data_IF_070196683304
#
_entry.id   IF_070196683304
#
_cell.length_a   1.000
_cell.length_b   1.000
_cell.length_c   1.000
_cell.angle_alpha   90.00
_cell.angle_beta   90.00
_cell.angle_gamma   90.00
#
_symmetry.space_group_name_H-M   'P 1'
#
loop_
_entity.id
_entity.type
_entity.pdbx_description
1 polymer ?
#
# COMPACT_ATOMS: atom_id res chain seq x y z
N UNK A 1 -0.62 -25.79 12.74
CA UNK A 1 -1.83 -26.53 12.26
C UNK A 1 -1.18 -27.52 13.04
N UNK A 2 -0.42 -28.07 13.92
CA UNK A 2 0.10 -29.28 14.72
C UNK A 2 -0.83 -29.72 15.41
N UNK A 3 -1.32 -28.23 16.56
CA UNK A 3 -2.12 -28.55 18.11
C UNK A 3 -3.82 -28.52 17.62
N UNK A 4 -4.20 -27.86 16.44
CA UNK A 4 -5.28 -28.28 16.56
C UNK A 4 -5.96 -29.59 16.13
N UNK A 5 -5.24 -30.63 16.00
CA UNK A 5 -5.90 -32.10 16.00
C UNK A 5 -5.19 -32.57 17.09
N UNK A 6 -4.64 -32.15 18.53
CA UNK A 6 -4.55 -32.88 19.74
C UNK A 6 -5.98 -32.43 20.52
N UNK A 7 -6.32 -30.82 20.24
CA UNK A 7 -7.56 -30.74 21.24
C UNK A 7 -8.63 -31.72 20.94
N UNK A 8 -9.31 -31.48 20.12
CA UNK A 8 -10.04 -32.41 19.35
C UNK A 8 -10.28 -34.08 19.66
N UNK A 9 -8.71 -34.60 19.82
CA UNK A 9 -8.58 -36.05 20.24
C UNK A 9 -8.91 -36.25 21.81
N UNK A 10 -8.33 -35.12 22.83
CA UNK A 10 -8.20 -35.15 23.84
C UNK A 10 -9.86 -35.28 24.20
N UNK A 11 -10.95 -34.24 23.87
CA UNK A 11 -12.11 -34.45 24.47
C UNK A 11 -13.13 -35.26 23.32
N UNK A 12 -12.48 -35.92 22.63
CA UNK A 12 -12.84 -37.15 22.01
C UNK A 12 -13.25 -38.14 22.94
N UNK A 13 -12.02 -38.47 23.60
CA UNK A 13 -11.39 -40.07 24.46
C UNK A 13 -11.90 -38.91 26.16
N UNK A 14 -12.39 -38.02 26.18
CA UNK A 14 -12.61 -37.52 27.62
C UNK A 14 -14.41 -37.85 27.69
N UNK A 15 -14.34 -37.44 26.57
CA UNK A 15 -15.85 -38.44 26.44
C UNK A 15 -16.29 -39.17 26.17
N UNK A 16 -15.63 -40.13 25.71
CA UNK A 16 -15.48 -41.22 25.52
C UNK A 16 -15.65 -42.59 26.86
N UNK A 17 -14.52 -42.27 27.59
CA UNK A 17 -14.70 -42.13 28.49
C UNK A 17 -15.78 -41.85 29.52
N UNK A 18 -16.31 -41.02 29.46
CA UNK A 18 -17.50 -40.35 30.32
C UNK A 18 -18.67 -41.35 29.85
N UNK A 19 -19.15 -41.49 28.42
CA UNK A 19 -20.05 -42.67 28.13
C UNK A 19 -19.62 -43.50 28.37
N UNK A 20 -18.41 -43.93 28.42
CA UNK A 20 -18.41 -45.45 28.93
C UNK A 20 -18.41 -46.10 30.35
N UNK A 21 -18.66 -44.91 31.22
CA UNK A 21 -18.99 -44.63 32.69
C UNK A 21 -20.32 -44.37 32.72
N UNK A 22 -21.48 -44.00 31.81
CA UNK A 22 -22.42 -44.25 32.34
C UNK A 22 -23.12 -45.55 32.12
N UNK A 23 -23.27 -46.22 33.58
CA UNK A 23 -24.55 -47.35 33.13
C UNK A 23 -23.38 -48.11 34.13
N UNK A 24 -22.22 -48.44 34.75
CA UNK A 24 -21.90 -49.53 35.30
C UNK A 24 -21.97 -48.78 37.04
N UNK A 25 -22.18 -49.73 37.39
CA UNK A 25 -22.42 -49.65 39.10
C UNK A 25 -20.91 -49.72 40.05
N UNK A 26 -20.09 -50.01 39.50
CA UNK A 26 -18.71 -50.29 39.96
C UNK A 26 -17.95 -48.91 39.92
N UNK A 27 -18.33 -48.26 39.25
CA UNK A 27 -17.65 -46.58 39.21
C UNK A 27 -17.49 -46.09 40.52
N UNK A 28 -16.26 -45.42 41.15
CA UNK A 28 -16.23 -44.59 41.96
C UNK A 28 -16.45 -43.04 41.81
N UNK A 29 -17.13 -42.55 42.50
CA UNK A 29 -17.90 -41.09 42.56
C UNK A 29 -16.14 -40.15 42.18
N UNK A 30 -15.21 -40.58 42.64
CA UNK A 30 -13.99 -40.06 42.65
C UNK A 30 -13.61 -40.25 40.92
N UNK A 31 -13.64 -41.05 39.96
CA UNK A 31 -13.43 -41.80 38.78
C UNK A 31 -14.23 -40.37 37.95
N UNK A 32 -15.61 -40.47 38.33
CA UNK A 32 -16.63 -39.67 37.98
C UNK A 32 -16.49 -38.18 37.88
N UNK A 33 -15.71 -37.75 38.89
CA UNK A 33 -15.29 -37.05 39.39
C UNK A 33 -14.28 -35.74 38.31
N UNK A 34 -13.14 -36.70 38.81
CA UNK A 34 -11.86 -36.50 38.01
C UNK A 34 -12.24 -36.57 36.28
N UNK A 35 -13.03 -37.37 35.72
CA UNK A 35 -13.21 -37.26 34.36
C UNK A 35 -14.12 -35.93 34.26
N UNK A 36 -15.05 -35.47 34.78
CA UNK A 36 -15.62 -34.02 34.73
C UNK A 36 -15.00 -33.11 34.72
N UNK A 37 -13.85 -32.91 35.75
CA UNK A 37 -13.00 -31.86 36.13
C UNK A 37 -12.43 -31.84 34.94
N UNK A 38 -11.46 -32.96 34.59
CA UNK A 38 -10.50 -32.63 33.14
C UNK A 38 -11.35 -32.96 32.27
N UNK A 39 -12.86 -32.57 31.81
CA UNK A 39 -13.07 -32.41 30.66
C UNK A 39 -13.47 -30.57 30.69
N UNK A 40 -13.94 -30.05 31.84
CA UNK A 40 -14.15 -28.89 32.41
C UNK A 40 -12.68 -28.01 32.43
N UNK A 41 -11.44 -28.55 32.71
CA UNK A 41 -10.37 -27.61 32.71
C UNK A 41 -10.22 -27.87 30.95
N UNK A 42 -10.12 -28.89 29.95
CA UNK A 42 -9.84 -28.59 28.64
C UNK A 42 -11.20 -27.85 28.21
N UNK A 43 -11.99 -27.83 28.07
CA UNK A 43 -13.18 -26.48 27.69
C UNK A 43 -12.77 -25.06 27.91
N UNK A 44 -11.96 -24.91 29.37
CA UNK A 44 -11.83 -23.55 29.98
C UNK A 44 -10.37 -23.63 28.96
N UNK A 45 -9.58 -24.42 28.74
CA UNK A 45 -8.25 -24.15 28.19
C UNK A 45 -8.87 -23.76 26.46
N UNK A 46 -9.54 -24.18 25.83
CA UNK A 46 -10.00 -24.03 24.58
C UNK A 46 -10.42 -22.92 24.36
N UNK A 47 -11.57 -22.15 25.39
CA UNK A 47 -11.90 -21.46 25.43
C UNK A 47 -10.83 -20.00 25.61
N UNK A 48 -9.70 -20.39 26.16
CA UNK A 48 -8.43 -19.65 26.41
C UNK A 48 -8.22 -19.23 24.60
N UNK A 49 -7.83 -20.17 24.24
CA UNK A 49 -6.86 -20.15 23.23
C UNK A 49 -7.77 -19.70 21.87
N UNK A 50 -9.21 -19.93 21.80
CA UNK A 50 -9.90 -18.84 21.19
C UNK A 50 -10.08 -17.76 21.50
N UNK A 51 -10.03 -17.13 22.99
CA UNK A 51 -9.80 -15.81 23.12
C UNK A 51 -8.98 -15.04 22.61
N UNK A 52 -7.54 -15.82 23.08
CA UNK A 52 -6.32 -15.25 22.57
C UNK A 52 -6.14 -15.60 20.93
N UNK A 53 -6.63 -16.14 20.50
CA UNK A 53 -6.98 -16.06 18.91
C UNK A 53 -7.55 -14.61 17.73
N UNK A 54 -8.85 -14.95 18.99
CA UNK A 54 -9.77 -13.95 18.54
C UNK A 54 -9.12 -12.39 18.88
N UNK A 55 -8.49 -12.10 19.58
CA UNK A 55 -7.68 -11.04 20.15
C UNK A 55 -6.55 -10.65 18.93
N UNK A 56 -5.69 -11.56 18.79
CA UNK A 56 -4.79 -11.28 17.85
C UNK A 56 -5.52 -11.21 16.37
N UNK A 57 -6.52 -11.94 16.10
CA UNK A 57 -7.26 -11.33 14.47
C UNK A 57 -7.43 -9.87 14.90
N UNK A 58 -7.79 -9.54 15.80
CA UNK A 58 -8.62 -7.73 15.68
C UNK A 58 -7.63 -6.89 15.89
N UNK A 59 -6.15 -7.44 16.14
CA UNK A 59 -4.80 -6.81 16.28
C UNK A 59 -4.89 -6.86 15.05
N UNK A 60 -4.32 -7.66 14.57
CA UNK A 60 -4.25 -8.00 12.53
C UNK A 60 -5.11 -7.19 11.75
N UNK A 61 -6.31 -7.12 11.54
CA UNK A 61 -6.93 -6.15 11.34
C UNK A 61 -7.18 -4.31 11.82
N UNK A 62 -6.71 -3.89 12.71
CA UNK A 62 -5.99 -2.71 13.12
C UNK A 62 -4.39 -2.85 12.06
N UNK A 63 -3.94 -3.85 11.89
CA UNK A 63 -2.84 -3.48 11.63
C UNK A 63 -2.72 -3.35 10.11
N UNK A 64 -3.85 -3.88 9.52
CA UNK A 64 -4.45 -3.38 8.02
C UNK A 64 -4.98 -2.53 7.76
N UNK A 65 -5.96 -2.32 8.63
CA UNK A 65 -6.57 -0.60 8.44
C UNK A 65 -5.25 0.14 8.38
N UNK A 66 -4.01 0.35 9.46
CA UNK A 66 -3.54 0.94 9.41
C UNK A 66 -2.81 1.40 8.29
N UNK A 67 -2.04 -0.04 7.43
CA UNK A 67 -1.61 -0.09 6.03
C UNK A 67 -2.42 0.62 5.12
N UNK A 68 -3.69 0.33 5.37
CA UNK A 68 -4.44 0.37 4.12
C UNK A 68 -4.65 2.19 4.52
N UNK A 69 -4.82 3.04 5.16
CA UNK A 69 -4.53 4.28 5.13
C UNK A 69 -3.31 4.92 4.71
N UNK A 70 -1.94 4.56 4.93
CA UNK A 70 -0.57 4.45 4.42
C UNK A 70 -1.24 4.65 2.57
N UNK A 71 -1.76 3.40 2.51
CA UNK A 71 -1.45 3.22 1.08
C UNK A 71 -2.47 4.42 0.35
N UNK A 72 -3.28 4.55 1.46
CA UNK A 72 -4.26 5.76 0.74
C UNK A 72 -3.69 7.23 0.88
N UNK A 73 -2.76 7.15 1.69
CA UNK A 73 -2.00 8.66 1.61
C UNK A 73 -0.87 8.80 0.46
N UNK A 74 -0.03 7.52 0.09
CA UNK A 74 0.48 7.19 -0.85
C UNK A 74 0.37 7.39 -2.26
N UNK A 75 -0.86 6.71 -2.56
CA UNK A 75 -1.66 6.79 -3.74
C UNK A 75 -2.22 8.13 -4.03
N UNK A 76 -2.65 9.20 -3.11
CA UNK A 76 -2.81 10.22 -2.85
C UNK A 76 -1.23 11.50 -3.36
N UNK A 77 -0.32 10.87 -2.45
CA UNK A 77 0.89 11.36 -3.05
C UNK A 77 1.12 11.48 -4.55
N UNK A 78 1.32 10.15 -5.50
CA UNK A 78 1.32 9.76 -6.41
C UNK A 78 0.56 10.73 -7.28
N UNK A 79 -1.00 10.62 -7.54
CA UNK A 79 -1.47 11.90 -7.93
C UNK A 79 -1.31 12.71 -8.13
N UNK A 80 -0.69 13.54 -6.72
CA UNK A 80 -0.40 15.00 -7.27
C UNK A 80 1.09 15.23 -7.89
N UNK A 81 1.66 14.17 -7.70
CA UNK A 81 3.07 14.13 -8.79
C UNK A 81 2.55 13.59 -10.07
N UNK A 82 1.34 13.22 -10.70
CA UNK A 82 1.36 13.07 -11.74
C UNK A 82 0.77 13.92 -12.22
N UNK A 83 -0.23 15.27 -11.66
CA UNK A 83 -0.58 16.03 -11.97
C UNK A 83 0.47 17.35 -11.91
N UNK A 84 1.50 17.44 -11.22
CA UNK A 84 2.40 18.13 -11.64
C UNK A 84 3.19 17.96 -13.02
N UNK A 85 3.36 16.71 -13.43
CA UNK A 85 3.92 16.45 -14.25
C UNK A 85 3.14 16.67 -15.68
N UNK A 86 1.99 16.75 -15.44
CA UNK A 86 1.04 16.93 -16.73
C UNK A 86 0.94 18.70 -16.65
N UNK A 87 1.22 19.29 -15.75
CA UNK A 87 1.30 20.68 -15.78
C UNK A 87 2.60 21.01 -16.14
N UNK A 88 3.95 20.28 -15.94
CA UNK A 88 5.16 20.54 -16.53
C UNK A 88 4.96 20.58 -18.03
N UNK A 89 4.09 18.87 -18.11
CA UNK A 89 4.35 18.71 -19.88
C UNK A 89 3.56 19.41 -20.50
N UNK A 90 2.43 19.53 -20.36
CA UNK A 90 1.82 21.49 -20.81
C UNK A 90 2.49 22.86 -21.03
N UNK A 91 3.14 22.59 -19.84
CA UNK A 91 4.30 24.26 -19.74
C UNK A 91 4.91 23.97 -21.33
N UNK A 92 5.45 22.90 -20.70
CA UNK A 92 7.07 22.77 -22.56
C UNK A 92 6.56 22.82 -23.57
N UNK A 93 5.08 22.05 -23.33
CA UNK A 93 4.52 22.29 -25.26
C UNK A 93 4.23 23.61 -25.39
N UNK A 94 3.50 24.76 -24.12
CA UNK A 94 2.82 25.97 -24.69
C UNK A 94 4.92 27.02 -24.88
N UNK A 95 5.50 26.54 -24.31
CA UNK A 95 6.91 27.14 -24.61
C UNK A 95 7.69 26.71 -25.95
N UNK A 96 7.15 25.61 -26.46
CA UNK A 96 7.82 24.97 -27.93
C UNK A 96 6.92 25.61 -29.25
N UNK A 97 5.52 26.17 -28.33
CA UNK A 97 4.45 26.76 -29.52
C UNK A 97 4.67 27.84 -29.38
N UNK A 98 5.03 28.65 -28.53
CA UNK A 98 5.58 30.18 -27.99
C UNK A 98 7.14 30.24 -29.02
N UNK A 99 8.21 29.08 -28.76
CA UNK A 99 9.38 29.47 -29.78
C UNK A 99 9.16 29.25 -31.19
N UNK A 100 8.53 28.38 -31.75
CA UNK A 100 7.89 28.21 -32.48
C UNK A 100 7.13 29.27 -33.40
N UNK A 101 6.30 30.33 -32.54
CA UNK A 101 5.59 31.22 -33.20
C UNK A 101 6.83 32.43 -33.22
N UNK A 102 7.70 32.73 -32.58
CA UNK A 102 9.03 33.48 -32.93
C UNK A 102 10.08 33.62 -33.68
N UNK A 103 10.11 31.87 -33.89
CA UNK A 103 11.58 32.14 -34.97
C UNK A 103 10.64 31.68 -35.70
N UNK A 104 9.93 31.05 -36.38
CA UNK A 104 8.86 30.50 -37.57
C UNK A 104 8.03 31.65 -38.63
N UNK A 105 6.90 32.31 -37.33
CA UNK A 105 6.66 33.36 -38.13
C UNK A 105 7.14 34.51 -38.50
N UNK A 106 8.16 35.24 -38.27
CA UNK A 106 9.17 35.66 -39.07
C UNK A 106 9.81 35.65 -40.37
N UNK A 107 9.92 34.53 -39.84
CA UNK A 107 10.37 33.69 -41.98
C UNK A 107 9.53 33.79 -42.93
N UNK A 108 8.28 33.35 -42.43
CA UNK A 108 6.97 33.51 -43.23
C UNK A 108 6.69 34.58 -44.01
N UNK A 109 6.72 36.22 -43.17
CA UNK A 109 6.14 37.22 -43.52
C UNK A 109 7.62 37.84 -44.19
N UNK A 110 8.89 37.50 -44.34
CA UNK A 110 9.69 37.69 -44.96
C UNK A 110 9.96 37.12 -46.28
N UNK A 111 9.63 35.82 -46.42
CA UNK A 111 9.37 35.11 -47.71
C UNK A 111 8.53 35.23 -48.39
N UNK A 112 7.56 35.65 -48.26
CA UNK A 112 6.57 36.64 -48.48
C UNK A 112 6.17 38.46 -49.46
N UNK A 113 7.63 38.44 -48.58
CA UNK A 113 8.31 40.50 -49.00
C UNK A 113 9.47 40.18 -49.89
N UNK A 114 9.81 38.78 -49.91
CA UNK A 114 10.79 38.54 -50.80
C UNK A 114 10.68 37.76 -52.48
N UNK A 115 9.30 37.45 -52.67
CA UNK A 115 9.06 37.11 -53.95
C UNK A 115 9.67 37.71 -55.25
N UNK A 116 10.29 37.10 -55.90
CA UNK A 116 11.08 38.00 -56.18
C UNK A 116 10.09 37.90 -57.96
N UNK A 117 9.60 39.19 -58.83
CA UNK A 117 8.90 39.33 -59.46
C UNK A 117 9.24 38.66 -60.85
N UNK A 118 8.71 37.28 -61.34
CA UNK A 118 9.36 36.52 -62.30
C UNK A 118 9.51 36.88 -63.37
N UNK A 119 10.30 37.43 -63.71
CA UNK A 119 11.07 37.55 -64.83
C UNK A 119 11.35 36.10 -66.23
N UNK A 120 10.79 35.78 -66.89
CA UNK A 120 11.27 34.61 -67.76
C UNK A 120 12.53 34.57 -67.97
N UNK A 121 13.67 33.88 -66.81
CA UNK A 121 14.57 33.54 -67.23
C UNK A 121 14.84 32.28 -68.13
N UNK A 122 15.40 32.32 -69.51
CA UNK A 122 15.77 31.32 -70.39
C UNK A 122 16.09 30.01 -70.09
N UNK A 123 16.25 29.14 -70.64
CA UNK A 123 16.55 27.46 -70.65
C UNK A 123 17.92 27.66 -70.59
N UNK A 124 18.34 27.26 -69.27
CA UNK A 124 20.29 26.47 -69.26
C UNK A 124 19.96 25.38 -68.91
N UNK A 125 20.99 24.38 -69.62
CA UNK A 125 21.33 23.21 -69.75
C UNK A 125 21.35 22.86 -68.17
N UNK A 126 20.88 21.17 -67.31
CA UNK A 126 20.91 21.04 -66.16
C UNK A 126 22.59 20.03 -66.08
N UNK A 127 23.58 21.02 -65.10
CA UNK A 127 24.76 20.57 -65.35
C UNK A 127 24.67 18.99 -64.04
N UNK A 128 25.03 17.53 -64.11
CA UNK A 128 24.87 16.72 -62.69
C UNK A 128 25.29 16.49 -61.31
N UNK A 129 24.55 16.49 -60.84
CA UNK A 129 24.90 16.73 -59.76
C UNK A 129 25.64 16.09 -58.80
N UNK A 130 26.73 15.65 -58.92
CA UNK A 130 27.59 14.29 -57.67
C UNK A 130 26.71 14.22 -56.38
N UNK A 131 26.50 12.84 -56.24
CA UNK A 131 25.58 12.16 -54.97
C UNK A 131 26.94 12.30 -54.13
N UNK A 132 26.34 13.18 -52.81
CA UNK A 132 27.38 13.17 -51.57
C UNK A 132 27.28 11.43 -51.19
N UNK A 133 28.27 11.09 -51.28
CA UNK A 133 29.30 9.27 -50.69
C UNK A 133 28.81 9.30 -48.96
N UNK A 134 27.71 8.76 -48.18
CA UNK A 134 27.42 8.72 -47.07
C UNK A 134 28.78 7.65 -46.19
N UNK A 135 28.78 8.41 -45.71
CA UNK A 135 30.36 7.41 -44.50
C UNK A 135 29.21 7.25 -43.51
N UNK A 136 29.12 5.93 -42.83
CA UNK A 136 28.92 5.39 -41.80
C UNK A 136 29.72 6.17 -40.58
N UNK A 137 29.12 6.13 -39.76
CA UNK A 137 29.85 6.94 -38.38
C UNK A 137 30.69 5.75 -37.79
N UNK A 138 31.78 5.89 -37.45
CA UNK A 138 32.08 4.78 -35.97
C UNK A 138 31.50 4.67 -34.92
N UNK A 139 30.88 3.17 -34.70
CA UNK A 139 30.12 2.98 -33.47
C UNK A 139 31.11 3.13 -32.37
N UNK A 140 30.62 4.28 -31.70
CA UNK A 140 31.72 4.27 -30.32
C UNK A 140 30.85 2.86 -29.21
N UNK A 141 31.71 2.13 -29.26
CA UNK A 141 31.85 0.78 -28.23
C UNK A 141 31.93 1.37 -26.98
N UNK A 142 31.30 1.58 -25.99
CA UNK A 142 31.31 1.59 -24.72
C UNK A 142 31.87 0.33 -24.24
N UNK A 143 32.52 0.87 -23.05
CA UNK A 143 33.84 -0.17 -22.63
C UNK A 143 32.62 -1.13 -21.51
N UNK A 144 32.32 -2.67 -22.11
CA UNK A 144 32.00 -3.59 -20.66
C UNK A 144 32.51 -3.65 -19.97
N UNK A 145 31.51 -3.28 -18.55
CA UNK A 145 32.12 -3.41 -17.31
C UNK A 145 32.43 -4.46 -16.82
N UNK A 146 33.31 -4.97 -16.17
CA UNK A 146 33.81 -6.27 -15.78
C UNK A 146 32.94 -6.32 -14.91
N UNK A 147 32.42 -7.92 -14.39
CA UNK A 147 32.65 -8.69 -13.81
C UNK A 147 32.17 -8.43 -12.18
N UNK A 148 31.28 -8.30 -12.12
CA UNK A 148 30.65 -7.91 -10.54
C UNK A 148 31.12 -9.45 -10.04
N UNK A 149 31.92 -8.62 -8.81
CA UNK A 149 32.51 -9.89 -8.01
C UNK A 149 31.48 -10.30 -6.57
N UNK A 150 30.97 -11.37 -6.47
CA UNK A 150 29.88 -11.50 -5.13
C UNK A 150 30.44 -11.22 -3.70
N UNK A 151 29.80 -9.89 -3.51
CA UNK A 151 30.28 -9.15 -1.94
C UNK A 151 30.35 -10.65 -0.85
N UNK A 152 30.98 -10.97 -0.08
CA UNK A 152 30.42 -11.56 1.29
C UNK A 152 28.94 -10.99 2.27
N UNK A 153 28.63 -12.09 2.45
CA UNK A 153 27.38 -11.44 3.09
C UNK A 153 28.18 -10.85 4.94
N UNK A 154 27.67 -9.91 5.44
CA UNK A 154 27.69 -9.00 6.72
C UNK A 154 27.55 -9.55 7.52
N UNK A 155 28.54 -9.88 8.58
CA UNK A 155 28.26 -10.28 10.24
C UNK A 155 27.72 -9.32 10.96
N UNK A 156 26.61 -9.75 11.12
CA UNK A 156 25.84 -9.04 12.52
C UNK A 156 26.29 -9.32 13.51
N UNK A 157 27.29 -8.33 14.22
CA UNK A 157 27.58 -8.44 15.95
C UNK A 157 26.89 -7.16 16.64
N UNK A 158 25.84 -8.09 17.64
CA UNK A 158 25.03 -7.03 18.18
C UNK A 158 25.89 -6.15 19.21
N UNK A 159 25.55 -4.73 18.23
CA UNK A 159 25.33 -3.60 18.97
C UNK A 159 24.95 -3.00 20.25
N UNK A 160 25.06 -3.31 21.39
CA UNK A 160 23.98 -2.91 22.38
C UNK A 160 24.10 -1.57 22.12
N UNK A 161 23.06 -1.39 21.83
CA UNK A 161 21.92 -0.02 21.64
C UNK A 161 22.02 1.37 22.58
N UNK A 162 23.13 2.25 22.89
CA UNK A 162 22.85 2.93 23.65
C UNK A 162 22.29 4.28 22.52
N UNK A 163 20.90 5.01 23.25
CA UNK A 163 20.31 6.17 22.29
C UNK A 163 21.30 7.72 22.14
N UNK A 164 22.20 7.25 20.78
CA UNK A 164 22.71 8.34 20.95
C UNK A 164 21.84 9.59 19.59
N UNK A 165 21.85 10.66 20.71
CA UNK A 165 21.13 11.86 20.42
C UNK A 165 21.55 12.67 18.95
N UNK A 166 20.77 12.73 18.32
CA UNK A 166 21.14 13.55 17.09
C UNK A 166 22.11 15.22 17.31
N UNK A 167 22.88 15.64 16.38
CA UNK A 167 23.51 16.81 16.47
C UNK A 167 22.72 18.01 16.41
N UNK A 168 22.60 18.70 16.78
CA UNK A 168 21.76 20.28 17.32
C UNK A 168 22.47 21.32 15.96
N UNK A 169 21.19 21.05 14.78
CA UNK A 169 21.21 21.82 13.85
C UNK A 169 20.85 23.45 14.12
N UNK A 170 21.22 24.14 15.14
CA UNK A 170 21.26 25.14 14.79
C UNK A 170 20.18 26.16 14.13
N UNK A 171 18.94 25.83 13.71
CA UNK A 171 18.15 27.12 12.94
C UNK A 171 17.18 27.51 14.25
N UNK A 172 17.72 28.54 14.31
CA UNK A 172 17.18 29.41 15.37
C UNK A 172 15.89 30.15 14.99
N UNK A 173 14.50 29.22 14.72
CA UNK A 173 13.61 29.39 14.27
C UNK A 173 12.63 31.10 15.17
N UNK A 174 12.39 31.89 14.58
CA UNK A 174 11.70 32.82 15.78
C UNK A 174 10.61 32.81 16.10
N UNK A 175 10.10 33.18 17.59
CA UNK A 175 8.80 32.44 18.22
C UNK A 175 7.55 32.46 17.54
N UNK A 176 6.41 31.57 17.31
CA UNK A 176 5.75 31.14 17.05
C UNK A 176 4.80 31.96 18.02
N UNK A 177 3.75 33.26 17.14
CA UNK A 177 2.55 33.67 18.07
C UNK A 177 1.51 32.71 18.63
N UNK A 178 1.02 32.69 19.35
CA UNK A 178 -0.04 31.58 19.78
C UNK A 178 -1.06 31.87 18.84
N UNK A 179 -1.43 30.79 17.90
CA UNK A 179 -2.70 31.30 17.06
C UNK A 179 -3.82 30.18 17.95
N UNK A 180 -5.03 31.34 18.00
CA UNK A 180 -6.11 31.45 19.10
C UNK A 180 -7.02 29.73 17.98
N UNK A 181 -7.24 29.11 19.59
CA UNK A 181 -7.90 27.41 18.96
C UNK A 181 -8.78 27.64 18.26
N UNK A 182 -9.10 26.51 16.92
CA UNK A 182 -10.39 26.95 16.50
C UNK A 182 -11.49 26.35 17.30
N UNK A 183 -12.71 27.65 17.41
CA UNK A 183 -13.86 26.76 17.86
C UNK A 183 -14.13 25.81 17.39
N UNK A 184 -14.21 24.10 17.49
CA UNK A 184 -14.64 23.32 16.93
C UNK A 184 -16.35 23.18 17.69
N UNK A 185 -17.18 23.79 17.11
CA UNK A 185 -18.72 23.54 17.89
C UNK A 185 -19.17 22.59 17.15
N UNK A 186 -18.98 21.10 17.76
CA UNK A 186 -19.14 20.08 17.35
C UNK A 186 -20.41 19.84 17.50
N UNK A 187 -21.33 20.11 16.36
CA UNK A 187 -22.98 19.82 16.35
C UNK A 187 -23.19 18.36 16.85
N UNK A 188 -23.10 18.01 17.73
CA UNK A 188 -23.62 16.30 18.29
C UNK A 188 -24.24 15.81 17.44
N UNK A 189 -24.14 14.88 16.30
CA UNK A 189 -25.40 14.21 15.93
C UNK A 189 -25.98 13.05 16.91
N UNK A 190 -27.12 13.62 16.76
CA UNK A 190 -28.55 12.73 17.83
C UNK A 190 -28.52 11.42 17.06
N UNK A 191 -28.19 10.50 17.66
CA UNK A 191 -28.67 8.89 17.48
C UNK A 191 -29.84 8.71 17.30
N UNK A 192 -30.77 7.91 15.97
CA UNK A 192 -31.57 7.70 16.10
C UNK A 192 -32.02 6.66 16.63
N UNK A 193 -33.45 6.75 17.54
CA UNK A 193 -33.85 5.64 18.86
C UNK A 193 -34.70 4.68 17.77
N UNK A 194 -33.87 3.59 18.63
CA UNK A 194 -34.20 2.31 17.68
C UNK A 194 -35.40 1.63 18.51
N UNK A 195 -36.43 1.76 17.74
CA UNK A 195 -37.49 1.03 18.47
C UNK A 195 -37.86 0.16 18.88
N UNK A 196 -38.93 -0.56 19.82
CA UNK A 196 -39.09 -2.06 20.47
C UNK A 196 -39.34 -2.97 19.41
N UNK A 197 -38.62 -4.15 19.21
CA UNK A 197 -38.99 -5.86 18.40
C UNK A 197 -40.04 -5.90 19.17
N UNK A 198 -41.07 -5.99 19.23
CA UNK A 198 -42.25 -6.91 19.26
C UNK A 198 -42.31 -8.24 18.90
N UNK A 199 -42.51 -9.49 20.15
CA UNK A 199 -43.10 -10.53 19.75
C UNK A 199 -43.50 -11.40 18.55
N UNK A 200 -43.21 -12.45 18.03
CA UNK A 200 -43.98 -13.88 18.35
C UNK A 200 -44.22 -14.31 16.99
N UNK A 201 -43.15 -15.62 17.09
CA UNK A 201 -43.05 -16.98 16.38
C UNK A 201 -42.99 -18.37 16.66
N UNK A 202 -43.81 -17.92 18.12
CA UNK A 202 -44.40 -19.53 18.56
C UNK A 202 -45.60 -19.76 18.23
N UNK A 203 -45.73 -20.60 17.30
CA UNK A 203 -47.40 -21.59 17.37
C UNK A 203 -47.27 -22.36 16.45
N UNK A 204 -46.43 -23.73 15.94
CA UNK A 204 -46.50 -24.07 14.70
C UNK A 204 -46.11 -25.70 14.56
N UNK A 205 -46.27 -26.22 15.78
CA UNK A 205 -46.34 -27.72 15.94
C UNK A 205 -47.30 -28.67 17.27
N UNK A 206 -48.48 -28.51 16.24
CA UNK A 206 -49.29 -29.60 17.00
C UNK A 206 -50.47 -29.72 15.59
N UNK A 207 -49.92 -30.95 15.25
CA UNK A 207 -51.07 -32.47 14.92
C UNK A 207 -50.83 -33.15 14.38
#
# INVERSE_FOLDING_TARGET
>A
MAEEDLAYKDISELKKELEGMKGRKDISAKELYDAVHGLSQTISDMLEVFGAAAEQMRLEEKGYEAEAKKHEVIMSKLDKVIDQNKTIAEGMVAIVEMVKEKIVAPAKEREEAFRPRAEPMGLSEPKPFMRPQWQPKPEQMMPRQAMQQPMPPPSFSPQSMTPQMPPDFGMQLPPLEPTPSPEFDLEEPSLPEEGPKKKGLFGMFKK
#
